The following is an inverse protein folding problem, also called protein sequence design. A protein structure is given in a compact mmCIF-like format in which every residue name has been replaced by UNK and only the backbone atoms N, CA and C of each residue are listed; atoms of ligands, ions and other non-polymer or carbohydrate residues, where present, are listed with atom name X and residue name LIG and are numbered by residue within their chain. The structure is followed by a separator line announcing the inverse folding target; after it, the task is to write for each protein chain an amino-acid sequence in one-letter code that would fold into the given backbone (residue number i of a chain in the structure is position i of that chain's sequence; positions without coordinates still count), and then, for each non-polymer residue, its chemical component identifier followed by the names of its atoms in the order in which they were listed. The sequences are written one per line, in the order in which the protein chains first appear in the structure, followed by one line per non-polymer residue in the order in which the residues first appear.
data_IF_117868514151
#
_entry.id   IF_117868514151
#
_cell.length_a   1.000
_cell.length_b   1.000
_cell.length_c   1.000
_cell.angle_alpha   90.00
_cell.angle_beta   90.00
_cell.angle_gamma   90.00
#
_symmetry.space_group_name_H-M   'P 1'
#
loop_
_entity.id
_entity.type
_entity.pdbx_description
1 polymer ?
#
# COMPACT_ATOMS: atom_id res chain seq x y z
N UNK A 1 3.30 73.30 28.16
CA UNK A 1 4.22 73.76 27.50
C UNK A 1 5.73 72.99 27.72
N UNK A 2 6.55 72.91 26.95
CA UNK A 2 7.62 71.90 25.83
C UNK A 2 9.05 72.76 26.62
N UNK A 3 10.32 72.44 26.87
CA UNK A 3 10.77 71.56 26.22
C UNK A 3 12.02 71.21 27.16
N UNK A 4 12.48 70.12 26.90
CA UNK A 4 13.14 69.06 25.73
C UNK A 4 15.01 69.50 25.77
N UNK A 5 16.11 68.83 26.14
CA UNK A 5 17.22 68.99 25.50
C UNK A 5 18.06 68.22 24.50
N UNK A 6 18.57 68.58 23.45
CA UNK A 6 19.12 68.61 22.92
C UNK A 6 20.76 68.83 22.41
N UNK A 7 21.96 68.48 22.82
CA UNK A 7 23.11 68.84 22.30
C UNK A 7 23.74 68.18 21.71
N UNK A 8 24.84 68.22 20.26
CA UNK A 8 24.84 67.81 19.40
C UNK A 8 26.71 67.69 19.82
N UNK A 9 27.50 66.73 18.62
CA UNK A 9 28.95 66.74 18.52
C UNK A 9 29.46 65.23 18.70
N UNK A 10 30.32 64.43 17.45
CA UNK A 10 30.30 64.86 16.32
C UNK A 10 32.17 64.91 16.51
N UNK A 11 32.89 63.69 15.97
CA UNK A 11 34.12 63.70 15.32
C UNK A 11 34.45 62.18 15.85
N UNK A 12 34.77 61.22 15.12
CA UNK A 12 34.92 61.53 13.74
C UNK A 12 36.71 60.48 13.10
N UNK A 13 37.01 59.28 13.37
CA UNK A 13 37.65 58.71 12.75
C UNK A 13 37.28 57.24 11.87
N UNK A 14 37.45 57.03 10.55
CA UNK A 14 37.47 56.36 9.95
C UNK A 14 38.95 55.61 9.82
N UNK A 15 38.49 54.24 9.69
CA UNK A 15 39.34 53.20 8.77
C UNK A 15 39.46 51.72 8.92
N UNK A 16 38.67 51.01 8.08
CA UNK A 16 38.56 49.55 7.39
C UNK A 16 38.25 48.49 8.68
N UNK A 17 37.31 47.61 8.26
CA UNK A 17 37.22 46.83 8.46
C UNK A 17 36.52 46.24 7.22
N UNK A 18 36.93 45.22 6.30
CA UNK A 18 36.94 44.32 5.35
C UNK A 18 35.38 43.56 5.78
N UNK A 19 34.26 43.32 5.47
CA UNK A 19 32.99 42.80 5.74
C UNK A 19 33.12 41.67 4.67
N UNK A 20 33.97 40.68 5.63
CA UNK A 20 33.47 39.31 4.79
C UNK A 20 31.94 38.54 4.74
N UNK A 21 31.25 39.24 3.48
CA UNK A 21 30.04 38.54 3.92
C UNK A 21 29.64 37.09 3.76
N UNK A 22 29.12 36.95 4.80
CA UNK A 22 28.98 35.37 5.30
C UNK A 22 27.86 34.90 4.07
N UNK A 23 27.48 34.50 3.11
CA UNK A 23 26.61 34.21 2.34
C UNK A 23 25.97 33.04 3.59
N UNK A 24 24.56 33.20 4.12
CA UNK A 24 24.01 31.80 4.54
C UNK A 24 22.94 31.74 3.92
N UNK A 25 23.59 30.30 3.32
CA UNK A 25 22.38 29.77 2.52
C UNK A 25 21.10 28.84 3.21
N UNK A 26 20.33 28.93 3.94
CA UNK A 26 19.05 28.86 3.88
C UNK A 26 19.05 27.62 2.92
N UNK A 27 18.92 26.55 3.08
CA UNK A 27 18.77 25.68 2.37
C UNK A 27 17.39 25.25 2.76
N UNK A 28 16.22 25.47 2.66
CA UNK A 28 14.96 25.03 2.80
C UNK A 28 14.63 23.51 2.24
N UNK A 29 14.98 22.60 3.06
CA UNK A 29 14.33 21.75 2.82
C UNK A 29 13.01 21.25 2.69
N UNK A 30 11.64 22.11 1.95
CA UNK A 30 10.90 21.63 1.28
C UNK A 30 10.46 20.15 1.63
N UNK A 31 10.73 19.38 1.96
CA UNK A 31 10.00 17.95 2.23
C UNK A 31 8.71 17.67 1.84
N UNK A 32 8.59 17.18 0.45
CA UNK A 32 7.05 17.31 -0.13
C UNK A 32 6.53 16.04 0.99
N UNK A 33 5.43 16.73 1.92
CA UNK A 33 4.79 15.71 2.62
C UNK A 33 3.40 14.81 1.10
N UNK A 34 4.16 13.56 1.29
CA UNK A 34 3.42 12.29 0.54
C UNK A 34 2.28 12.39 1.47
N UNK A 35 1.22 13.06 1.25
CA UNK A 35 0.02 12.91 1.68
C UNK A 35 -0.86 12.79 0.49
N UNK A 36 -0.74 11.38 0.27
CA UNK A 36 -1.32 10.83 -1.03
C UNK A 36 -2.13 9.31 -0.60
N UNK A 37 -3.55 9.57 -0.51
CA UNK A 37 -4.41 8.39 -0.06
C UNK A 37 -3.90 7.12 -1.28
N UNK A 38 -2.64 6.37 -1.22
CA UNK A 38 -2.54 6.05 -2.76
C UNK A 38 -3.66 4.56 -2.09
N UNK A 39 -4.71 4.41 -2.94
CA UNK A 39 -4.93 2.97 -3.50
C UNK A 39 -4.18 3.25 -4.75
N UNK A 40 -4.33 1.80 -5.82
CA UNK A 40 -4.03 2.26 -6.96
C UNK A 40 -5.39 2.95 -7.93
N UNK A 41 -4.27 4.10 -8.22
CA UNK A 41 -5.83 4.79 -8.79
C UNK A 41 -5.72 4.59 -10.76
N UNK A 42 -4.83 3.40 -11.03
CA UNK A 42 -4.87 3.09 -12.43
C UNK A 42 -4.94 1.80 -12.67
N UNK A 43 -5.85 1.61 -14.22
CA UNK A 43 -5.91 0.05 -14.47
C UNK A 43 -4.50 -1.14 -14.75
N UNK A 44 -3.80 0.02 -15.32
CA UNK A 44 -2.04 -0.70 -15.17
C UNK A 44 -1.72 -1.20 -14.06
N UNK A 45 -1.92 -0.56 -12.76
CA UNK A 45 -1.70 -0.95 -11.78
C UNK A 45 -2.56 -2.38 -11.55
N UNK A 46 -3.76 -2.13 -11.65
CA UNK A 46 -4.80 -3.59 -11.39
C UNK A 46 -3.81 -4.68 -12.14
N UNK A 47 -3.81 -4.77 -13.49
CA UNK A 47 -3.37 -5.66 -14.38
C UNK A 47 -2.02 -6.16 -13.82
N UNK A 48 -0.85 -5.44 -13.36
CA UNK A 48 0.32 -5.76 -13.05
C UNK A 48 0.50 -6.56 -11.64
N UNK A 49 -0.33 -6.01 -10.77
CA UNK A 49 -0.64 -6.63 -9.60
C UNK A 49 -1.36 -8.06 -9.68
N UNK A 50 -2.66 -7.93 -10.51
CA UNK A 50 -3.49 -9.22 -10.67
C UNK A 50 -2.23 -10.64 -11.49
N UNK A 51 -1.37 -9.76 -12.23
CA UNK A 51 -0.22 -10.21 -13.13
C UNK A 51 0.81 -10.93 -12.22
N UNK A 52 1.12 -10.27 -11.16
CA UNK A 52 1.89 -10.59 -10.07
C UNK A 52 1.21 -12.22 -9.36
N UNK A 53 0.05 -11.83 -8.91
CA UNK A 53 -0.97 -12.69 -8.10
C UNK A 53 -0.92 -14.31 -9.43
N UNK A 54 -1.13 -13.93 -10.28
CA UNK A 54 -0.82 -15.29 -11.20
C UNK A 54 0.22 -16.03 -11.49
N UNK A 55 1.22 -15.13 -11.56
CA UNK A 55 2.69 -15.61 -11.37
C UNK A 55 3.03 -16.36 -10.39
N UNK A 56 2.52 -16.12 -9.27
CA UNK A 56 2.77 -16.36 -7.91
C UNK A 56 2.08 -18.11 -7.99
N UNK A 57 1.22 -18.09 -8.92
CA UNK A 57 0.22 -19.73 -8.83
C UNK A 57 -1.27 -19.73 -8.91
N UNK A 58 -1.85 -18.22 -8.25
CA UNK A 58 -3.34 -18.51 -8.01
C UNK A 58 -3.74 -17.56 -9.61
N UNK A 59 -5.07 -18.56 -9.41
CA UNK A 59 -6.16 -18.05 -10.51
C UNK A 59 -7.17 -16.72 -10.61
N UNK A 60 -6.84 -15.83 -11.13
CA UNK A 60 -7.26 -14.61 -10.79
C UNK A 60 -8.65 -14.59 -12.17
N UNK A 61 -10.02 -14.63 -11.52
CA UNK A 61 -11.19 -14.86 -12.08
C UNK A 61 -12.09 -13.04 -12.07
N UNK A 62 -12.77 -13.17 -12.89
CA UNK A 62 -13.66 -11.92 -12.80
C UNK A 62 -15.31 -12.47 -13.38
N UNK A 63 -16.39 -12.72 -12.25
CA UNK A 63 -17.78 -12.51 -12.25
C UNK A 63 -18.31 -11.99 -12.51
N UNK A 64 -19.62 -12.16 -13.51
CA UNK A 64 -20.29 -10.82 -13.58
C UNK A 64 -21.78 -11.40 -12.92
N UNK A 65 -22.05 -12.14 -12.54
CA UNK A 65 -23.08 -13.11 -12.07
C UNK A 65 -23.03 -13.20 -10.37
N UNK A 66 -22.11 -12.50 -9.11
CA UNK A 66 -22.13 -12.82 -7.96
C UNK A 66 -23.12 -12.90 -7.31
N UNK A 67 -23.59 -13.02 -6.29
CA UNK A 67 -24.55 -12.96 -5.16
C UNK A 67 -24.75 -11.57 -4.59
N UNK A 68 -25.62 -10.77 -3.93
CA UNK A 68 -25.46 -9.33 -3.91
C UNK A 68 -24.59 -8.98 -2.23
N UNK A 69 -23.91 -7.92 -2.43
CA UNK A 69 -22.69 -7.84 -1.53
C UNK A 69 -21.35 -8.59 -1.50
N UNK A 70 -20.80 -9.70 -2.25
CA UNK A 70 -20.06 -10.43 -2.37
C UNK A 70 -19.33 -9.58 -3.31
N UNK A 71 -18.28 -8.82 -2.99
CA UNK A 71 -17.24 -7.59 -3.95
C UNK A 71 -16.19 -8.98 -4.34
N UNK A 72 -15.58 -9.86 -3.80
CA UNK A 72 -14.49 -10.41 -3.98
C UNK A 72 -14.49 -11.84 -3.23
N UNK A 73 -13.65 -12.90 -3.46
CA UNK A 73 -13.56 -13.79 -2.75
C UNK A 73 -12.17 -14.61 -2.87
N UNK A 74 -11.42 -15.32 -1.83
CA UNK A 74 -9.99 -16.25 -2.22
C UNK A 74 -10.67 -17.88 -2.22
N UNK A 75 -10.57 -18.31 -2.74
CA UNK A 75 -10.62 -20.19 -2.36
C UNK A 75 -9.71 -20.77 -2.26
N UNK A 76 -9.03 -21.37 -0.76
CA UNK A 76 -7.98 -21.43 -0.66
C UNK A 76 -8.06 -23.29 -1.77
N UNK A 77 -8.54 -24.29 -1.87
CA UNK A 77 -8.42 -25.70 -2.22
C UNK A 77 -8.24 -25.23 -3.70
N UNK A 78 -9.00 -24.16 -4.54
CA UNK A 78 -8.81 -23.97 -5.65
C UNK A 78 -7.75 -23.45 -6.43
N UNK A 79 -7.33 -22.58 -5.42
CA UNK A 79 -5.96 -21.44 -5.49
C UNK A 79 -6.15 -20.30 -6.55
N UNK A 80 -7.69 -19.90 -6.45
CA UNK A 80 -8.54 -19.27 -6.70
C UNK A 80 -9.10 -17.36 -6.10
N UNK A 81 -8.71 -16.13 -6.45
CA UNK A 81 -8.86 -15.32 -6.30
C UNK A 81 -10.19 -15.07 -7.41
N UNK A 82 -11.61 -14.39 -6.89
CA UNK A 82 -12.71 -13.72 -8.13
C UNK A 82 -13.04 -12.58 -7.22
N UNK A 83 -13.43 -11.79 -8.24
CA UNK A 83 -13.94 -10.28 -8.22
C UNK A 83 -15.11 -10.43 -9.04
N UNK A 84 -15.87 -9.73 -8.43
CA UNK A 84 -17.43 -9.77 -8.30
C UNK A 84 -18.01 -8.32 -9.34
N UNK A 85 -17.88 -8.30 -10.47
CA UNK A 85 -18.06 -7.26 -11.51
C UNK A 85 -19.16 -6.68 -11.43
N UNK A 86 -20.10 -7.59 -11.00
CA UNK A 86 -21.57 -7.01 -10.74
C UNK A 86 -21.71 -5.93 -9.78
N UNK A 87 -21.06 -6.42 -8.49
CA UNK A 87 -20.97 -5.32 -7.37
C UNK A 87 -19.80 -4.44 -7.00
N UNK A 88 -19.11 -4.41 -8.00
CA UNK A 88 -17.88 -3.14 -7.59
C UNK A 88 -18.00 -2.60 -8.81
N UNK A 89 -18.26 -0.87 -8.47
CA UNK A 89 -18.22 -0.22 -9.03
C UNK A 89 -16.60 0.20 -10.61
N UNK A 90 -16.79 0.09 -11.32
CA UNK A 90 -15.84 0.75 -12.95
C UNK A 90 -15.09 1.83 -12.29
N UNK A 91 -14.44 1.08 -11.38
CA UNK A 91 -13.37 2.86 -10.64
C UNK A 91 -11.87 1.74 -10.12
N UNK A 92 -11.33 1.96 -10.95
CA UNK A 92 -9.56 0.94 -10.21
C UNK A 92 -9.33 1.06 -9.02
N UNK A 93 -9.92 2.36 -7.91
CA UNK A 93 -9.78 2.46 -6.90
C UNK A 93 -10.67 1.53 -6.20
N UNK A 94 -11.52 0.99 -6.27
CA UNK A 94 -12.76 0.21 -5.70
C UNK A 94 -11.72 -0.96 -5.99
N UNK A 95 -11.82 -1.67 -7.29
CA UNK A 95 -11.19 -2.89 -7.48
C UNK A 95 -9.58 -3.03 -6.86
N UNK A 96 -8.95 -1.83 -6.81
CA UNK A 96 -8.11 -2.11 -5.97
C UNK A 96 -8.13 -2.50 -4.31
N UNK A 97 -8.95 -1.68 -3.70
CA UNK A 97 -9.40 -2.38 -2.54
C UNK A 97 -9.84 -3.44 -1.97
N UNK A 98 -11.05 -4.16 -3.05
CA UNK A 98 -11.16 -5.87 -3.03
C UNK A 98 -10.09 -6.55 -3.12
N UNK A 99 -9.25 -6.13 -4.45
CA UNK A 99 -8.15 -7.18 -5.00
C UNK A 99 -6.87 -7.16 -4.10
N UNK A 100 -6.52 -5.82 -3.19
CA UNK A 100 -5.95 -6.24 -2.05
C UNK A 100 -5.80 -6.72 -0.66
N UNK A 101 -7.55 -6.59 -0.30
CA UNK A 101 -7.96 -7.66 0.54
C UNK A 101 -8.04 -9.23 0.02
N UNK A 102 -8.40 -9.32 -0.60
CA UNK A 102 -8.63 -10.89 -1.46
C UNK A 102 -6.53 -11.48 -1.14
N UNK A 103 -5.61 -11.08 -1.87
CA UNK A 103 -4.46 -10.78 -1.90
C UNK A 103 -4.00 -11.29 -0.63
N UNK A 104 -4.37 -10.28 0.44
CA UNK A 104 -3.89 -11.10 1.95
C UNK A 104 -4.42 -12.32 1.74
N UNK A 105 -5.17 -12.79 1.80
CA UNK A 105 -5.89 -14.24 1.84
C UNK A 105 -5.00 -15.05 0.81
N UNK A 106 -4.45 -14.66 -0.21
CA UNK A 106 -3.34 -15.33 -1.05
C UNK A 106 -1.80 -15.39 -0.21
N UNK A 107 -2.26 -14.23 0.27
CA UNK A 107 -0.41 -14.61 1.18
C UNK A 107 -0.39 -15.30 1.94
N UNK A 108 -1.58 -15.27 3.52
CA UNK A 108 -1.91 -16.43 3.85
C UNK A 108 -1.54 -17.67 3.65
N UNK A 109 -2.12 -18.25 2.29
CA UNK A 109 -2.15 -19.36 1.75
C UNK A 109 -0.79 -19.65 1.37
N UNK A 110 0.27 -18.35 0.71
CA UNK A 110 1.14 -18.77 0.11
C UNK A 110 2.27 -19.07 1.43
N UNK A 111 1.85 -18.73 2.86
CA UNK A 111 2.79 -18.42 3.50
C UNK A 111 2.48 -19.94 4.61
N UNK A 112 1.33 -20.54 4.37
CA UNK A 112 0.39 -21.31 5.44
C UNK A 112 0.16 -20.68 6.56
N UNK A 113 -0.09 -19.58 6.67
CA UNK A 113 -0.14 -19.32 8.04
C UNK A 113 -0.57 -17.54 7.77
N UNK A 114 -0.69 -17.09 9.37
CA UNK A 114 -0.63 -16.01 9.24
C UNK A 114 0.08 -14.49 8.86
N UNK A 115 -0.39 -13.33 8.28
CA UNK A 115 0.92 -12.07 7.90
C UNK A 115 1.44 -11.13 9.04
N UNK A 116 0.57 -11.53 10.10
CA UNK A 116 1.04 -10.62 11.67
C UNK A 116 1.23 -11.56 12.57
N UNK A 117 2.83 -11.18 13.26
CA UNK A 117 2.82 -11.76 14.76
C UNK A 117 1.48 -11.56 15.96
N UNK A 118 1.36 -12.26 16.36
CA UNK A 118 0.26 -12.54 17.39
C UNK A 118 0.57 -10.93 18.27
N UNK A 119 1.22 -10.11 18.29
CA UNK A 119 1.69 -9.16 19.39
C UNK A 119 1.57 -7.80 18.31
N UNK A 120 0.69 -8.02 16.84
CA UNK A 120 0.73 -6.50 16.15
C UNK A 120 -0.46 -6.61 15.92
N UNK A 121 -1.31 -7.69 16.60
CA UNK A 121 -3.05 -7.65 15.72
C UNK A 121 -3.47 -6.38 16.36
N UNK A 122 -3.32 -5.60 17.97
CA UNK A 122 -4.05 -4.99 18.11
C UNK A 122 -3.34 -3.70 17.76
N UNK A 123 -2.38 -3.66 17.28
CA UNK A 123 -2.23 -2.09 16.20
C UNK A 123 -2.93 -2.50 14.72
N UNK A 124 -2.79 -3.37 14.53
CA UNK A 124 -3.48 -3.64 13.63
C UNK A 124 -4.65 -3.72 13.38
N UNK A 125 -5.47 -3.37 14.39
CA UNK A 125 -7.44 -3.26 14.71
C UNK A 125 -6.98 -1.52 14.87
N UNK A 126 -6.16 -1.31 15.80
CA UNK A 126 -6.21 0.40 15.84
C UNK A 126 -6.43 1.22 15.00
N UNK A 127 -5.33 0.63 13.56
CA UNK A 127 -5.05 1.14 12.48
C UNK A 127 -6.61 1.12 11.46
N UNK A 128 -7.09 -0.29 11.82
CA UNK A 128 -8.27 0.08 11.05
C UNK A 128 -9.57 0.81 11.40
N UNK A 129 -9.66 0.53 12.39
CA UNK A 129 -10.62 1.60 13.83
C UNK A 129 -10.49 2.70 13.14
N UNK A 130 -8.96 4.02 13.23
CA UNK A 130 -8.68 4.69 12.25
C UNK A 130 -8.69 5.26 11.20
N UNK A 131 -9.18 4.29 10.30
CA UNK A 131 -9.40 4.64 8.71
C UNK A 131 -10.77 4.70 8.71
N UNK A 132 -11.61 3.36 9.29
CA UNK A 132 -13.04 3.03 8.91
C UNK A 132 -13.61 2.74 10.33
N UNK A 133 -14.33 3.10 11.02
CA UNK A 133 -15.54 2.81 12.31
C UNK A 133 -16.17 1.67 11.55
N UNK A 134 -16.66 1.75 10.58
CA UNK A 134 -17.49 0.91 9.73
C UNK A 134 -16.89 -0.41 9.47
N UNK A 135 -16.07 -0.07 8.95
CA UNK A 135 -14.72 -1.82 8.97
C UNK A 135 -14.66 -2.19 9.87
N UNK A 136 -14.07 -1.41 10.97
CA UNK A 136 -14.19 -2.01 12.48
C UNK A 136 -15.19 -3.14 13.49
N UNK A 137 -16.33 -2.01 13.09
CA UNK A 137 -17.40 -2.73 13.65
C UNK A 137 -17.61 -4.20 12.70
N UNK A 138 -17.50 -3.99 11.28
CA UNK A 138 -18.08 -5.27 10.56
C UNK A 138 -17.07 -6.45 11.16
N UNK A 139 -16.01 -5.77 11.31
CA UNK A 139 -15.17 -7.27 11.64
C UNK A 139 -15.81 -8.45 12.81
N UNK A 140 -16.54 -7.93 13.90
CA UNK A 140 -17.18 -8.30 15.13
C UNK A 140 -18.33 -9.11 14.09
N UNK A 141 -18.65 -9.08 13.03
CA UNK A 141 -19.29 -9.92 12.41
C UNK A 141 -19.09 -11.05 12.49
N UNK A 142 -17.57 -11.30 11.63
CA UNK A 142 -17.18 -13.06 11.51
C UNK A 142 -16.64 -13.98 12.77
N UNK A 143 -16.77 -15.18 12.45
CA UNK A 143 -16.81 -16.12 13.14
C UNK A 143 -15.42 -15.93 14.09
N UNK A 144 -14.97 -16.25 15.10
CA UNK A 144 -13.65 -16.49 16.14
C UNK A 144 -12.62 -16.75 15.26
N UNK A 145 -13.27 -17.87 14.35
CA UNK A 145 -12.15 -18.72 13.61
C UNK A 145 -11.41 -17.95 12.39
N UNK A 146 -11.90 -16.45 11.97
CA UNK A 146 -12.24 -16.28 10.56
C UNK A 146 -11.55 -14.66 10.77
N UNK A 147 -11.15 -14.44 12.45
CA UNK A 147 -11.01 -12.80 12.39
C UNK A 147 -10.06 -12.09 12.23
N UNK A 148 -9.01 -13.14 12.52
CA UNK A 148 -7.66 -13.06 12.32
C UNK A 148 -7.55 -12.39 10.84
N UNK A 149 -7.59 -13.23 10.49
CA UNK A 149 -7.51 -13.25 8.57
C UNK A 149 -8.19 -12.33 8.32
N UNK A 150 -9.26 -11.91 8.50
CA UNK A 150 -10.12 -10.84 8.68
C UNK A 150 -9.52 -9.37 8.64
N UNK A 151 -8.90 -9.44 10.22
CA UNK A 151 -8.01 -8.56 10.27
C UNK A 151 -7.45 -8.14 9.22
N UNK A 152 -6.47 -9.06 9.09
CA UNK A 152 -5.08 -9.02 8.43
C UNK A 152 -5.74 -8.50 6.72
N UNK A 153 -6.18 -9.06 6.39
CA UNK A 153 -7.08 -8.77 5.00
C UNK A 153 -7.66 -6.80 5.00
N UNK A 154 -8.38 -6.63 5.86
CA UNK A 154 -8.71 -5.33 6.48
C UNK A 154 -7.54 -4.66 6.39
N UNK A 155 -6.11 -4.53 7.23
CA UNK A 155 -5.11 -3.91 7.20
C UNK A 155 -4.42 -3.92 6.15
N UNK A 156 -4.48 -4.91 5.10
CA UNK A 156 -3.26 -5.12 3.85
C UNK A 156 -4.69 -4.06 2.72
N UNK A 157 -5.81 -4.07 2.71
CA UNK A 157 -6.79 -3.69 2.28
C UNK A 157 -7.08 -1.77 2.25
N UNK A 158 -6.36 -1.60 3.67
CA UNK A 158 -5.73 -0.11 3.90
C UNK A 158 -4.43 0.82 3.47
N UNK A 159 -3.94 0.01 2.93
CA UNK A 159 -2.12 0.47 2.82
C UNK A 159 -2.02 0.77 1.37
N UNK A 160 -0.73 1.16 1.30
CA UNK A 160 -0.31 1.54 -0.02
C UNK A 160 -0.04 1.03 -0.79
N UNK A 161 -0.06 0.91 -2.69
CA UNK A 161 0.20 0.05 -3.15
C UNK A 161 1.45 -0.45 -3.25
N UNK A 162 2.18 -0.05 -2.98
CA UNK A 162 3.72 -0.72 -2.87
C UNK A 162 3.93 -1.47 -1.83
N UNK A 163 3.01 -0.84 -1.00
CA UNK A 163 3.45 -1.86 0.31
C UNK A 163 2.63 -3.36 0.60
N UNK A 164 1.74 -3.10 -0.38
CA UNK A 164 0.77 -4.22 -0.58
C UNK A 164 1.32 -5.48 -1.50
N UNK A 165 2.18 -4.96 -2.43
CA UNK A 165 3.23 -5.73 -3.45
C UNK A 165 4.24 -6.18 -2.64
N UNK A 166 5.34 -5.42 -2.42
CA UNK A 166 6.07 -5.53 -1.18
C UNK A 166 6.04 -6.72 -0.43
N UNK A 167 4.79 -6.89 0.63
CA UNK A 167 4.22 -7.72 1.56
C UNK A 167 3.68 -9.19 0.32
N UNK A 168 3.16 -8.67 -0.65
CA UNK A 168 3.07 -9.85 -1.25
C UNK A 168 4.45 -10.99 -1.98
N UNK A 169 5.24 -9.87 -2.71
CA UNK A 169 6.11 -10.58 -2.74
C UNK A 169 6.94 -11.49 -1.52
N UNK A 170 7.38 -10.82 -0.84
CA UNK A 170 7.66 -11.12 0.61
C UNK A 170 6.74 -12.85 0.84
N UNK A 171 5.64 -12.63 1.01
CA UNK A 171 4.73 -13.92 1.58
C UNK A 171 4.88 -14.98 0.48
N UNK A 172 4.68 -14.79 -0.90
CA UNK A 172 4.85 -15.78 -1.83
C UNK A 172 6.01 -15.87 -2.31
N UNK A 173 7.16 -15.16 -1.98
CA UNK A 173 8.42 -15.65 -2.04
C UNK A 173 9.14 -17.01 -2.81
N UNK A 174 8.61 -17.94 -2.06
CA UNK A 174 8.54 -19.37 -2.46
C UNK A 174 8.12 -19.81 -4.16
N UNK A 175 6.89 -19.01 -4.06
CA UNK A 175 5.99 -19.56 -5.31
C UNK A 175 6.82 -18.96 -6.58
N UNK A 176 7.25 -17.46 -6.42
CA UNK A 176 7.65 -16.47 -7.29
C UNK A 176 9.14 -17.15 -7.92
N UNK A 177 9.61 -17.86 -7.12
CA UNK A 177 11.14 -18.64 -7.24
C UNK A 177 11.09 -19.79 -7.81
N UNK A 178 9.83 -20.58 -7.47
CA UNK A 178 9.86 -22.10 -8.34
C UNK A 178 9.36 -22.03 -10.08
N UNK A 179 8.71 -20.99 -10.16
CA UNK A 179 8.38 -20.94 -11.58
C UNK A 179 9.33 -19.96 -12.56
N UNK A 180 11.04 -19.41 -11.41
CA UNK A 180 11.79 -19.25 -11.78
C UNK A 180 12.50 -20.63 -13.00
N UNK A 181 12.50 -21.63 -12.49
CA UNK A 181 13.03 -22.69 -12.68
C UNK A 181 12.18 -23.57 -13.60
N UNK A 182 10.75 -22.82 -13.94
CA UNK A 182 10.18 -24.08 -14.72
C UNK A 182 10.22 -23.33 -16.26
N UNK A 183 11.68 -23.06 -16.91
CA UNK A 183 11.47 -22.69 -18.28
C UNK A 183 10.92 -23.35 -19.43
N UNK A 184 10.14 -23.74 -20.44
CA UNK A 184 9.89 -25.29 -20.85
C UNK A 184 11.26 -25.08 -21.76
N UNK A 185 11.38 -26.78 -21.94
CA UNK A 185 12.37 -27.06 -22.74
C UNK A 185 12.51 -26.30 -23.97
N UNK A 186 13.72 -25.95 -24.70
CA UNK A 186 13.20 -24.98 -25.80
C UNK A 186 12.97 -26.17 -26.84
N UNK A 187 11.96 -26.00 -27.33
CA UNK A 187 11.41 -26.77 -28.49
C UNK A 187 13.25 -27.57 -29.60
N UNK A 188 13.07 -28.34 -29.63
CA UNK A 188 13.92 -29.50 -30.30
C UNK A 188 13.53 -28.95 -32.11
N UNK A 189 14.89 -28.58 -32.52
CA UNK A 189 14.69 -27.92 -34.16
C UNK A 189 14.22 -29.05 -34.82
N UNK A 190 13.59 -28.47 -36.23
CA UNK A 190 13.37 -29.36 -37.27
C UNK A 190 13.65 -28.29 -38.52
N UNK A 191 14.77 -27.92 -38.77
CA UNK A 191 15.65 -27.96 -40.57
C UNK A 191 14.74 -29.03 -41.17
N UNK A 192 14.07 -28.59 -42.72
CA UNK A 192 14.68 -29.23 -44.11
C UNK A 192 15.79 -28.42 -44.37
#
# INVERSE_FOLDING_TARGET
MRPGTGEDGLLGLALSVRVRAFTVLVLTLVAPFFSGSSKAETWDRIGSYAALIRRAGTHTLVAKDCPSALLGAFHAPRNALLLCANNIEDDPRQVWVVLAHESAHVMQHCHGGPLLADHQVGNALARIEAQSTTTFQELRLYHQSQRRDEIEARLVQGMPPDEVEALFRSFCAERLSDRKVIQPPAAFGSQP
#
